data_IF_409762865306
#
_entry.id   IF_409762865306
#
_cell.length_a   1.000
_cell.length_b   1.000
_cell.length_c   1.000
_cell.angle_alpha   90.00
_cell.angle_beta   90.00
_cell.angle_gamma   90.00
#
_symmetry.space_group_name_H-M   'P 1'
#
loop_
_entity.id
_entity.type
_entity.pdbx_description
1 polymer ?
#
# COMPACT_ATOMS: atom_id res chain seq x y z
N UNK A 1 -16.08 -12.36 14.24
CA UNK A 1 -14.91 -12.08 13.67
C UNK A 1 -14.34 -10.43 13.21
N UNK A 2 -15.24 -10.00 12.55
CA UNK A 2 -14.53 -8.18 12.33
C UNK A 2 -14.47 -7.69 13.70
N UNK A 3 -15.15 -7.30 14.96
CA UNK A 3 -14.79 -6.98 16.14
C UNK A 3 -13.79 -7.62 16.72
N UNK A 4 -13.17 -8.78 17.22
CA UNK A 4 -12.18 -8.85 16.96
C UNK A 4 -10.77 -8.52 16.73
N UNK A 5 -10.99 -8.78 15.00
CA UNK A 5 -10.09 -8.39 14.68
C UNK A 5 -9.42 -7.18 14.25
N UNK A 6 -10.91 -5.93 14.48
CA UNK A 6 -10.54 -4.45 15.04
C UNK A 6 -10.06 -4.48 16.11
N UNK A 7 -10.20 -4.79 17.44
CA UNK A 7 -9.58 -4.73 18.39
C UNK A 7 -8.34 -4.87 18.65
N UNK A 8 -7.94 -6.25 17.80
CA UNK A 8 -6.51 -6.21 17.27
C UNK A 8 -5.50 -5.59 16.79
N UNK A 9 -5.92 -5.14 15.76
CA UNK A 9 -5.72 -3.45 15.05
C UNK A 9 -5.54 -2.32 15.49
N UNK A 10 -6.33 -2.19 16.27
CA UNK A 10 -6.86 -0.72 17.14
C UNK A 10 -5.37 -1.41 18.77
N UNK A 11 -5.57 -1.99 19.05
CA UNK A 11 -4.97 -2.27 20.47
C UNK A 11 -3.99 -2.37 20.71
N UNK A 12 -3.66 -3.34 19.76
CA UNK A 12 -1.81 -4.20 19.53
C UNK A 12 -1.48 -4.21 18.25
N UNK A 13 -1.53 -3.54 17.40
CA UNK A 13 -0.74 -3.04 16.50
C UNK A 13 -1.38 -4.06 15.55
N UNK A 14 -1.97 -4.65 15.29
CA UNK A 14 -1.64 -6.01 14.37
C UNK A 14 -2.30 -5.32 12.83
N UNK A 15 -1.58 -6.13 12.03
CA UNK A 15 -1.76 -5.85 10.76
C UNK A 15 -2.65 -6.23 10.15
N UNK A 16 -3.55 -5.50 9.48
CA UNK A 16 -5.53 -5.77 9.24
C UNK A 16 -5.35 -6.81 7.74
N UNK A 17 -4.05 -6.86 6.96
CA UNK A 17 -4.10 -7.42 5.91
C UNK A 17 -3.65 -9.07 6.29
N UNK A 18 -2.85 -9.57 7.94
CA UNK A 18 -2.55 -10.57 8.43
C UNK A 18 -3.52 -11.10 9.00
N UNK A 19 -4.07 -10.45 9.71
CA UNK A 19 -4.89 -10.82 11.27
C UNK A 19 -6.62 -11.28 10.28
N UNK A 20 -7.22 -10.87 9.47
CA UNK A 20 -8.48 -10.96 8.65
C UNK A 20 -8.61 -12.22 8.07
N UNK A 21 -7.25 -12.67 7.33
CA UNK A 21 -7.39 -13.99 6.93
C UNK A 21 -7.22 -14.80 7.46
N UNK A 22 -5.99 -14.95 8.87
CA UNK A 22 -5.93 -16.11 9.93
C UNK A 22 -7.08 -16.02 10.62
N UNK A 23 -7.72 -15.14 10.84
CA UNK A 23 -9.17 -15.01 11.81
C UNK A 23 -9.90 -15.39 10.57
N UNK A 24 -10.28 -15.17 9.22
CA UNK A 24 -11.99 -15.86 8.69
C UNK A 24 -11.26 -17.64 8.09
N UNK A 25 -9.60 -17.94 8.13
CA UNK A 25 -9.30 -19.19 8.06
C UNK A 25 -10.07 -20.26 8.90
N UNK A 26 -10.29 -19.59 9.93
CA UNK A 26 -10.93 -20.52 11.18
C UNK A 26 -12.53 -20.46 11.39
N UNK A 27 -12.74 -19.63 10.59
CA UNK A 27 -14.65 -19.88 10.91
C UNK A 27 -15.16 -20.64 9.83
N UNK A 28 -15.86 -21.20 9.62
CA UNK A 28 -17.15 -22.03 8.98
C UNK A 28 -17.98 -20.68 7.85
N UNK A 29 -17.46 -19.08 8.07
CA UNK A 29 -18.66 -18.21 7.09
C UNK A 29 -18.12 -18.77 5.47
N UNK A 30 -19.33 -18.86 5.00
CA UNK A 30 -19.59 -18.86 3.30
C UNK A 30 -18.66 -17.43 2.72
N UNK A 31 -18.61 -17.50 1.57
CA UNK A 31 -17.82 -16.38 1.08
C UNK A 31 -18.80 -15.25 0.91
N UNK A 32 -19.82 -14.58 0.87
CA UNK A 32 -21.01 -13.74 1.17
C UNK A 32 -20.53 -12.69 2.77
N UNK A 33 -21.08 -14.02 3.62
CA UNK A 33 -20.08 -13.44 4.82
C UNK A 33 -18.56 -12.95 5.25
N UNK A 34 -17.79 -13.45 4.61
CA UNK A 34 -16.43 -13.40 4.80
C UNK A 34 -15.80 -12.33 3.90
N UNK A 35 -16.87 -11.55 2.68
CA UNK A 35 -16.78 -10.86 2.07
C UNK A 35 -16.89 -9.32 3.23
N UNK A 36 -18.19 -9.46 3.82
CA UNK A 36 -19.38 -8.18 4.28
C UNK A 36 -18.11 -8.59 5.68
N UNK A 37 -17.74 -9.06 6.32
CA UNK A 37 -16.69 -9.33 7.71
C UNK A 37 -15.33 -8.62 6.91
N UNK A 38 -14.86 -8.75 5.60
CA UNK A 38 -13.82 -8.32 5.02
C UNK A 38 -13.97 -6.63 5.13
N UNK A 39 -14.95 -6.35 4.06
CA UNK A 39 -15.52 -4.84 4.28
C UNK A 39 -15.32 -4.13 5.41
N UNK A 40 -16.28 -4.73 6.62
CA UNK A 40 -16.30 -3.88 7.52
C UNK A 40 -14.73 -3.21 8.58
N UNK A 41 -13.82 -4.52 8.01
CA UNK A 41 -12.53 -4.33 8.94
C UNK A 41 -11.87 -3.59 7.75
N UNK A 42 -11.99 -3.50 6.78
CA UNK A 42 -11.43 -2.61 6.40
C UNK A 42 -11.69 -1.26 6.22
N UNK A 43 -13.41 -1.45 6.11
CA UNK A 43 -13.87 -0.21 5.65
C UNK A 43 -13.82 0.81 7.09
N UNK A 44 -14.08 0.20 7.96
CA UNK A 44 -13.93 1.06 9.54
C UNK A 44 -12.50 1.23 9.04
N UNK A 45 -11.60 0.44 9.26
CA UNK A 45 -10.28 0.98 9.56
C UNK A 45 -9.70 2.13 8.47
N UNK A 46 -10.27 2.44 7.47
CA UNK A 46 -10.36 2.93 6.41
C UNK A 46 -10.83 4.74 6.81
N UNK A 47 -11.75 4.66 7.57
CA UNK A 47 -12.81 5.29 7.83
C UNK A 47 -12.83 5.64 9.16
N UNK A 48 -11.85 5.31 10.38
CA UNK A 48 -11.28 5.69 11.61
C UNK A 48 -11.94 6.70 11.97
N UNK A 49 -11.20 7.87 11.59
CA UNK A 49 -11.32 9.29 11.92
C UNK A 49 -12.74 9.71 11.82
N UNK A 50 -12.86 9.92 10.07
CA UNK A 50 -14.42 10.43 10.35
C UNK A 50 -15.29 9.45 11.12
N UNK A 51 -15.41 8.13 11.30
CA UNK A 51 -15.97 7.75 12.52
C UNK A 51 -15.93 7.92 13.33
N UNK A 52 -15.17 8.29 13.94
CA UNK A 52 -14.56 9.06 15.27
C UNK A 52 -15.34 10.08 15.95
N UNK A 53 -15.40 10.85 14.65
CA UNK A 53 -15.81 12.27 14.73
C UNK A 53 -17.02 12.14 14.55
N UNK A 54 -17.84 11.31 14.36
CA UNK A 54 -19.50 11.08 14.04
C UNK A 54 -19.90 10.58 15.97
N UNK A 55 -19.00 9.96 16.45
CA UNK A 55 -19.10 8.89 17.86
C UNK A 55 -18.92 10.03 18.70
N UNK A 56 -18.05 11.07 18.87
CA UNK A 56 -17.89 11.31 19.69
C UNK A 56 -18.58 12.44 20.32
N UNK A 57 -19.10 13.20 19.14
CA UNK A 57 -20.50 14.03 19.47
C UNK A 57 -21.57 13.40 20.39
N UNK A 58 -21.53 12.59 20.58
CA UNK A 58 -22.69 11.39 21.31
C UNK A 58 -21.90 10.69 22.63
N UNK A 59 -20.13 10.52 22.53
CA UNK A 59 -19.78 10.50 23.84
C UNK A 59 -19.74 11.51 25.00
N UNK A 60 -19.76 11.02 26.43
CA UNK A 60 -18.86 11.70 27.30
C UNK A 60 -17.58 11.54 27.76
N UNK A 61 -17.52 10.37 27.39
CA UNK A 61 -16.34 9.88 28.09
C UNK A 61 -15.69 8.83 26.90
N UNK A 62 -14.76 8.86 26.34
CA UNK A 62 -13.73 7.50 25.96
C UNK A 62 -14.49 6.01 26.58
N UNK A 63 -15.32 5.62 25.21
CA UNK A 63 -15.45 3.97 25.76
C UNK A 63 -14.43 3.10 25.89
N UNK A 64 -14.52 1.85 26.55
CA UNK A 64 -13.22 1.07 26.14
C UNK A 64 -12.92 0.50 24.86
N UNK A 65 -11.98 0.05 24.39
CA UNK A 65 -11.30 -0.04 23.44
C UNK A 65 -12.30 -0.79 22.47
N UNK A 66 -12.96 -2.41 22.96
CA UNK A 66 -13.96 -3.42 22.40
C UNK A 66 -15.35 -2.16 21.98
N UNK A 67 -15.32 -1.78 22.87
CA UNK A 67 -16.55 -0.66 22.63
C UNK A 67 -16.70 0.22 21.59
N UNK A 68 -15.00 1.09 22.00
CA UNK A 68 -15.18 2.02 20.48
C UNK A 68 -15.04 1.54 19.33
N UNK A 69 -14.66 -0.14 18.99
CA UNK A 69 -14.40 -0.94 17.74
C UNK A 69 -15.97 -0.67 17.47
N UNK A 70 -16.69 -2.24 18.37
CA UNK A 70 -18.45 -2.29 18.34
C UNK A 70 -18.96 -0.84 17.48
N UNK A 71 -18.72 0.36 18.55
CA UNK A 71 -19.42 1.56 18.01
C UNK A 71 -18.74 2.35 16.62
N UNK A 72 -17.66 1.60 16.20
CA UNK A 72 -17.27 2.02 14.46
C UNK A 72 -17.72 1.05 13.61
N UNK A 73 -17.95 -0.20 14.21
CA UNK A 73 -18.74 -0.94 13.40
C UNK A 73 -20.29 -0.98 12.90
N UNK A 74 -20.70 -0.19 14.23
CA UNK A 74 -22.26 0.08 13.89
C UNK A 74 -22.56 1.57 12.97
N UNK A 75 -21.68 2.43 12.98
CA UNK A 75 -21.25 3.98 12.68
C UNK A 75 -21.00 3.68 11.26
N UNK A 76 -20.23 3.25 10.87
CA UNK A 76 -19.79 2.17 9.39
C UNK A 76 -21.05 1.39 8.46
N UNK A 77 -22.11 1.18 9.19
CA UNK A 77 -22.99 0.04 8.41
C UNK A 77 -23.93 0.97 8.29
N UNK A 78 -24.24 2.37 8.95
CA UNK A 78 -25.16 3.29 8.80
C UNK A 78 -24.89 4.17 8.16
N UNK A 79 -23.37 4.70 8.22
CA UNK A 79 -22.77 6.16 7.75
C UNK A 79 -22.22 5.58 6.38
N UNK A 80 -21.86 4.61 5.80
CA UNK A 80 -21.03 4.35 4.92
C UNK A 80 -21.50 3.20 3.63
N UNK A 81 -22.46 2.56 4.30
CA UNK A 81 -22.77 0.86 4.02
C UNK A 81 -24.44 1.61 3.83
N UNK A 82 -24.87 2.14 4.01
CA UNK A 82 -26.35 2.68 3.69
C UNK A 82 -27.15 1.33 4.70
N UNK A 83 -26.38 1.02 5.27
CA UNK A 83 -27.38 -0.13 6.29
C UNK A 83 -28.56 0.45 7.09
N UNK A 84 -29.96 -0.49 6.96
CA UNK A 84 -31.12 0.12 7.63
C UNK A 84 -30.49 0.07 8.78
N UNK A 85 -31.01 1.79 9.85
CA UNK A 85 -30.43 1.87 11.11
C UNK A 85 -30.80 0.81 12.07
N UNK A 86 -32.22 -0.19 11.80
CA UNK A 86 -32.66 -0.70 13.06
C UNK A 86 -31.63 -2.11 12.74
N UNK A 87 -31.55 -2.49 11.69
CA UNK A 87 -30.22 -3.58 11.63
C UNK A 87 -28.84 -3.80 12.04
N UNK A 88 -28.23 -2.69 11.46
CA UNK A 88 -27.16 -1.91 11.91
C UNK A 88 -26.62 -2.22 13.72
N UNK A 89 -27.78 -1.01 13.90
CA UNK A 89 -27.74 -1.37 15.66
C UNK A 89 -28.41 -2.88 16.20
N UNK A 90 -29.16 -3.46 16.34
CA UNK A 90 -29.58 -4.90 16.66
C UNK A 90 -28.27 -5.54 16.23
N UNK A 91 -27.80 -5.57 15.10
CA UNK A 91 -26.53 -6.43 14.94
C UNK A 91 -25.22 -6.14 15.99
N UNK A 92 -25.00 -4.78 15.77
CA UNK A 92 -23.96 -4.53 16.44
C UNK A 92 -23.90 -4.54 18.31
N UNK A 93 -25.40 -4.17 18.41
CA UNK A 93 -25.72 -4.31 20.18
C UNK A 93 -25.46 -5.96 20.44
N UNK A 94 -25.94 -6.82 19.81
CA UNK A 94 -25.44 -8.43 20.08
C UNK A 94 -24.02 -8.50 20.15
N UNK A 95 -23.31 -8.23 19.07
CA UNK A 95 -21.72 -8.58 19.28
C UNK A 95 -21.18 -8.03 20.03
N UNK A 96 -22.17 -6.74 21.04
CA UNK A 96 -21.06 -6.02 21.95
C UNK A 96 -20.88 -6.43 23.17
N UNK A 97 -19.98 -6.28 24.03
CA UNK A 97 -20.19 -6.14 25.90
C UNK A 97 -20.99 -6.73 26.16
N UNK A 98 -21.29 -7.20 27.09
CA UNK A 98 -23.15 -6.79 27.63
C UNK A 98 -23.46 -6.29 28.36
N UNK A 99 -22.15 -5.72 29.40
CA UNK A 99 -21.91 -4.08 30.12
C UNK A 99 -22.25 -3.12 29.77
N UNK A 100 -22.14 -2.82 27.93
CA UNK A 100 -22.61 -1.49 27.25
C UNK A 100 -23.14 -1.85 26.33
N UNK A 101 -24.00 -2.87 26.04
CA UNK A 101 -24.97 -2.86 25.08
C UNK A 101 -26.15 -1.64 24.99
N UNK A 102 -26.41 -0.86 26.18
CA UNK A 102 -27.37 0.12 26.17
C UNK A 102 -26.76 1.29 25.63
N UNK A 103 -25.37 1.90 26.09
CA UNK A 103 -24.46 2.88 25.36
C UNK A 103 -24.77 2.66 23.97
N UNK A 104 -23.88 1.58 23.44
CA UNK A 104 -23.78 1.09 21.98
C UNK A 104 -25.49 1.72 21.28
N UNK A 105 -26.48 0.66 22.38
CA UNK A 105 -27.50 1.33 21.31
C UNK A 105 -28.04 2.84 21.34
N UNK A 106 -28.10 3.62 22.84
CA UNK A 106 -28.09 4.54 22.43
C UNK A 106 -27.45 5.80 21.38
N UNK A 107 -25.84 5.37 21.59
CA UNK A 107 -24.97 5.91 20.43
C UNK A 107 -25.35 6.20 19.43
N UNK A 108 -25.65 4.67 18.62
CA UNK A 108 -25.84 4.67 17.02
C UNK A 108 -27.09 5.15 17.05
N UNK A 109 -27.81 4.87 17.52
CA UNK A 109 -29.49 5.52 17.03
C UNK A 109 -29.57 7.07 16.68
N UNK A 110 -28.37 7.82 17.61
CA UNK A 110 -28.16 9.05 17.51
C UNK A 110 -27.53 9.38 16.23
N UNK A 111 -26.32 8.22 16.03
CA UNK A 111 -25.41 8.23 15.02
C UNK A 111 -26.50 8.60 13.83
N UNK A 112 -27.31 7.66 13.29
CA UNK A 112 -28.32 7.22 12.47
C UNK A 112 -29.48 8.74 12.54
N UNK A 113 -29.82 9.00 13.81
CA UNK A 113 -31.02 10.59 13.28
C UNK A 113 -30.43 11.78 13.06
N UNK A 114 -29.08 11.74 13.29
CA UNK A 114 -28.36 12.89 12.64
C UNK A 114 -27.76 12.92 11.17
N UNK A 115 -28.41 11.50 10.79
CA UNK A 115 -27.48 11.63 9.61
C UNK A 115 -26.30 11.56 9.28
N UNK A 116 -26.16 12.28 8.02
CA UNK A 116 -24.62 12.67 7.19
C UNK A 116 -24.12 13.86 8.55
N UNK A 117 -22.47 13.28 8.74
CA UNK A 117 -22.31 14.41 9.81
C UNK A 117 -21.71 15.89 9.12
N UNK A 118 -21.27 16.78 9.61
CA UNK A 118 -20.41 18.19 8.97
C UNK A 118 -19.64 17.45 9.52
N UNK A 119 -18.32 17.97 8.72
CA UNK A 119 -17.42 17.41 8.92
C UNK A 119 -16.53 19.12 9.15
N UNK A 120 -15.59 18.92 9.89
CA UNK A 120 -14.94 20.29 10.38
C UNK A 120 -14.01 20.39 9.06
N UNK A 121 -12.72 19.49 8.38
CA UNK A 121 -11.99 19.55 7.76
C UNK A 121 -11.88 18.28 6.51
N UNK A 122 -11.21 18.49 5.62
CA UNK A 122 -10.94 17.47 4.56
C UNK A 122 -10.19 16.69 5.03
N UNK A 123 -9.14 16.97 6.09
CA UNK A 123 -8.64 15.08 6.51
C UNK A 123 -9.27 14.54 7.76
N UNK A 124 -10.46 15.37 8.34
CA UNK A 124 -11.20 14.15 9.10
C UNK A 124 -12.67 13.43 8.04
N UNK A 125 -13.16 14.67 7.00
CA UNK A 125 -13.90 13.88 6.09
C UNK A 125 -13.50 12.76 5.27
N UNK A 126 -11.98 12.54 4.69
CA UNK A 126 -11.50 11.51 3.93
C UNK A 126 -10.56 10.33 4.92
N UNK A 127 -11.36 11.21 6.02
CA UNK A 127 -10.62 9.90 7.52
C UNK A 127 -8.70 9.92 7.32
N UNK A 128 -8.23 11.04 7.51
CA UNK A 128 -6.49 10.50 7.20
C UNK A 128 -5.80 11.56 8.51
N UNK A 129 -4.63 11.41 9.01
CA UNK A 129 -4.06 12.29 9.88
C UNK A 129 -3.72 13.42 8.91
N UNK A 130 -3.78 14.34 9.26
CA UNK A 130 -3.67 15.91 9.13
C UNK A 130 -1.85 15.70 8.08
N UNK A 131 -0.82 15.25 8.99
CA UNK A 131 -0.25 15.08 7.98
C UNK A 131 0.53 14.69 6.85
N UNK A 132 -0.80 13.01 6.46
CA UNK A 132 -0.59 13.09 5.36
C UNK A 132 -1.45 13.99 4.26
N UNK A 133 -2.24 14.32 4.72
CA UNK A 133 -2.69 15.52 3.59
C UNK A 133 -2.15 16.82 3.60
N UNK A 134 -1.55 17.07 4.20
CA UNK A 134 -0.81 18.59 4.33
C UNK A 134 0.66 18.01 3.28
N UNK A 135 1.10 16.74 3.62
CA UNK A 135 2.17 16.14 2.79
C UNK A 135 1.96 16.14 1.28
N UNK A 136 0.67 15.14 1.17
CA UNK A 136 0.27 14.72 -0.26
C UNK A 136 -0.22 16.63 -1.02
N UNK A 137 -0.96 17.25 -0.35
CA UNK A 137 -0.87 18.79 -0.99
C UNK A 137 -0.08 19.62 -1.27
N UNK A 138 1.16 19.68 -0.73
CA UNK A 138 2.41 20.29 -0.81
C UNK A 138 3.36 19.68 -1.76
N UNK A 139 3.19 18.82 -1.97
CA UNK A 139 3.55 17.75 -3.23
C UNK A 139 3.53 17.81 -4.63
N UNK A 140 1.69 17.51 -4.34
CA UNK A 140 1.27 17.19 -5.96
C UNK A 140 0.43 18.96 -6.12
N UNK A 141 0.23 19.95 -5.03
CA UNK A 141 -1.18 20.63 -5.16
C UNK A 141 -2.48 20.20 -4.63
N UNK A 142 -3.32 20.88 -4.38
CA UNK A 142 -4.61 20.83 -3.83
C UNK A 142 -5.40 19.95 -4.67
N UNK A 143 -5.70 20.09 -5.82
CA UNK A 143 -6.60 19.39 -6.35
C UNK A 143 -6.24 18.06 -6.74
N UNK A 144 -5.04 17.50 -7.31
CA UNK A 144 -4.42 16.38 -7.37
C UNK A 144 -4.67 15.90 -6.09
N UNK A 145 -4.13 16.30 -4.99
CA UNK A 145 -3.99 16.00 -3.81
C UNK A 145 -5.08 14.97 -3.31
N UNK A 146 -6.59 15.80 -3.41
CA UNK A 146 -7.62 15.37 -3.16
C UNK A 146 -8.41 14.67 -3.85
N UNK A 147 -7.94 14.08 -4.96
CA UNK A 147 -8.08 13.42 -5.74
C UNK A 147 -7.43 11.57 -5.46
N UNK A 148 -6.27 12.23 -5.35
CA UNK A 148 -6.18 10.71 -4.50
C UNK A 148 -6.41 10.37 -3.49
N UNK A 149 -6.45 11.36 -2.83
CA UNK A 149 -6.84 10.83 -1.45
C UNK A 149 -8.23 10.08 -1.03
N UNK A 150 -9.26 10.76 -2.36
CA UNK A 150 -10.53 10.33 -2.45
C UNK A 150 -10.63 8.64 -3.18
N UNK A 151 -9.85 9.00 -4.13
CA UNK A 151 -9.32 7.26 -4.54
C UNK A 151 -9.06 6.58 -3.63
N UNK A 152 -7.70 6.49 -2.82
CA UNK A 152 -7.36 5.72 -2.04
C UNK A 152 -8.36 5.45 -0.38
N UNK A 153 -9.86 5.68 -0.53
CA UNK A 153 -10.64 5.71 -0.20
C UNK A 153 -11.89 4.19 -0.65
N UNK A 154 -11.44 4.44 -1.48
CA UNK A 154 -12.48 2.97 -2.69
C UNK A 154 -11.72 1.94 -2.08
N UNK A 155 -12.36 0.59 -2.16
CA UNK A 155 -11.77 -0.59 -2.06
C UNK A 155 -10.87 -0.84 -3.22
N UNK A 156 -9.68 -1.57 -2.89
CA UNK A 156 -8.71 -1.95 -4.26
C UNK A 156 -9.51 -2.96 -4.86
N UNK A 157 -8.93 -2.80 -6.10
CA UNK A 157 -9.51 -4.07 -7.29
C UNK A 157 -8.58 -5.16 -7.29
N UNK A 158 -8.82 -6.23 -7.13
CA UNK A 158 -7.90 -7.30 -7.47
C UNK A 158 -7.86 -7.80 -9.05
N UNK A 159 -6.20 -7.69 -9.09
CA UNK A 159 -5.69 -7.90 -10.82
C UNK A 159 -5.00 -9.17 -10.37
N UNK A 160 -5.15 -10.40 -11.76
CA UNK A 160 -4.38 -11.66 -11.90
C UNK A 160 -4.16 -11.41 -12.93
N UNK A 161 -2.45 -11.71 -12.72
CA UNK A 161 -1.56 -12.21 -14.11
C UNK A 161 -1.83 -13.11 -14.39
N UNK A 162 -1.11 -13.66 -16.00
CA UNK A 162 -1.73 -14.42 -16.58
C UNK A 162 -1.28 -16.01 -15.96
N UNK A 163 -0.55 -16.04 -15.42
CA UNK A 163 0.03 -16.79 -14.19
C UNK A 163 -0.58 -17.15 -13.43
N UNK A 164 -1.61 -16.33 -12.62
CA UNK A 164 -2.53 -16.66 -11.61
C UNK A 164 -2.20 -15.76 -10.71
N UNK A 165 -0.99 -15.28 -10.72
CA UNK A 165 -0.12 -14.42 -9.37
C UNK A 165 -1.17 -13.12 -9.07
N UNK A 166 -1.46 -12.54 -7.66
CA UNK A 166 -2.38 -11.44 -7.85
C UNK A 166 -1.44 -10.84 -7.17
N UNK A 167 -1.12 -9.44 -8.18
CA UNK A 167 -0.22 -8.52 -8.22
C UNK A 167 -1.49 -7.40 -8.69
N UNK A 168 -1.04 -6.28 -8.08
CA UNK A 168 -1.78 -4.61 -8.15
C UNK A 168 -1.25 -4.41 -9.70
N UNK A 169 -2.27 -3.66 -10.40
CA UNK A 169 -2.03 -2.98 -12.15
C UNK A 169 -0.63 -1.64 -11.97
N UNK A 170 -0.84 -1.49 -11.13
CA UNK A 170 0.42 -0.42 -11.14
C UNK A 170 1.65 -1.33 -10.69
N UNK A 171 2.21 -1.94 -10.47
CA UNK A 171 2.95 -3.16 -9.93
C UNK A 171 3.33 -3.68 -11.48
N UNK A 172 2.26 -4.32 -11.79
CA UNK A 172 2.47 -4.69 -13.58
C UNK A 172 3.34 -3.85 -14.34
N UNK A 173 2.20 -2.71 -14.44
CA UNK A 173 2.82 -1.25 -15.29
C UNK A 173 4.40 -1.21 -15.27
N UNK A 174 4.95 -0.99 -13.66
CA UNK A 174 6.48 -0.92 -13.89
C UNK A 174 7.33 -1.97 -14.26
N UNK A 175 6.48 -3.43 -13.78
CA UNK A 175 7.52 -4.82 -15.00
C UNK A 175 7.33 -4.19 -16.60
N UNK A 176 6.19 -3.58 -17.43
CA UNK A 176 5.86 -3.41 -18.32
C UNK A 176 6.76 -1.92 -18.84
N UNK A 177 7.38 -1.37 -17.99
CA UNK A 177 8.15 0.17 -18.14
C UNK A 177 9.59 -0.34 -18.40
N UNK A 178 9.77 -1.68 -17.97
CA UNK A 178 11.36 -2.22 -18.39
C UNK A 178 11.88 -2.55 -19.55
N UNK A 179 12.23 -2.26 -20.27
CA UNK A 179 12.82 -2.89 -21.37
C UNK A 179 13.94 -3.79 -21.67
N UNK A 180 13.32 -5.23 -21.30
CA UNK A 180 13.94 -6.27 -21.08
C UNK A 180 13.53 -7.54 -21.91
N UNK A 181 14.47 -8.43 -22.54
CA UNK A 181 14.52 -9.31 -23.96
C UNK A 181 14.69 -10.72 -23.30
N UNK A 182 14.60 -11.47 -23.69
CA UNK A 182 14.60 -13.04 -23.24
C UNK A 182 16.14 -13.65 -22.99
N UNK A 183 16.65 -13.74 -21.81
CA UNK A 183 17.99 -14.15 -21.77
C UNK A 183 18.90 -12.97 -21.42
N UNK A 184 18.04 -11.42 -21.27
CA UNK A 184 18.46 -10.62 -20.53
C UNK A 184 18.98 -10.83 -19.03
N UNK A 185 20.09 -10.37 -18.47
CA UNK A 185 20.46 -10.63 -17.25
C UNK A 185 20.12 -9.22 -16.22
N UNK A 186 18.88 -9.44 -14.86
CA UNK A 186 18.37 -8.53 -14.40
C UNK A 186 18.50 -8.85 -13.09
N UNK A 187 18.86 -7.70 -11.95
CA UNK A 187 18.65 -7.81 -10.67
C UNK A 187 17.36 -7.03 -10.17
N UNK A 188 16.72 -7.93 -9.61
CA UNK A 188 15.92 -6.94 -8.46
C UNK A 188 16.28 -6.65 -6.65
N UNK A 189 16.73 -5.54 -6.47
CA UNK A 189 17.59 -6.03 -4.99
C UNK A 189 16.58 -5.42 -4.11
N UNK A 190 15.54 -5.54 -4.40
CA UNK A 190 14.49 -5.58 -3.13
C UNK A 190 13.02 -6.56 -3.62
N UNK A 191 13.60 -7.61 -3.72
CA UNK A 191 12.51 -8.13 -4.71
C UNK A 191 11.22 -8.89 -3.75
N UNK A 192 11.16 -9.21 -2.60
CA UNK A 192 10.36 -9.55 -1.88
C UNK A 192 8.94 -9.17 -2.03
N UNK A 193 8.07 -9.61 -2.01
CA UNK A 193 7.79 -11.09 -2.47
C UNK A 193 7.78 -11.98 -3.48
N UNK A 194 7.87 -10.53 -4.52
CA UNK A 194 9.06 -11.66 -5.47
C UNK A 194 7.79 -11.58 -6.93
N UNK A 195 6.59 -10.23 -6.88
CA UNK A 195 5.79 -9.81 -8.00
C UNK A 195 6.19 -9.46 -8.96
N UNK A 196 7.57 -8.79 -9.15
CA UNK A 196 7.81 -8.48 -9.99
C UNK A 196 9.07 -8.86 -10.77
N UNK A 197 9.76 -9.51 -10.02
CA UNK A 197 10.79 -10.53 -10.56
C UNK A 197 10.42 -11.92 -10.96
N UNK A 198 9.33 -12.61 -10.32
CA UNK A 198 8.97 -13.34 -11.10
C UNK A 198 8.16 -13.19 -12.48
N UNK A 199 7.59 -11.74 -12.76
CA UNK A 199 6.86 -11.18 -13.94
C UNK A 199 7.89 -11.45 -14.80
N UNK A 200 9.25 -10.27 -14.32
CA UNK A 200 10.64 -10.51 -15.47
C UNK A 200 11.09 -11.42 -15.06
N UNK A 201 11.04 -13.16 -14.93
CA UNK A 201 11.27 -14.15 -15.44
C UNK A 201 10.07 -15.09 -16.38
N UNK A 202 9.16 -14.46 -16.69
CA UNK A 202 7.99 -14.80 -17.29
C UNK A 202 8.45 -14.44 -18.73
N UNK A 203 8.96 -12.65 -19.30
CA UNK A 203 9.59 -12.52 -19.87
C UNK A 203 10.51 -13.30 -20.50
N UNK A 204 11.17 -14.19 -19.81
CA UNK A 204 12.34 -14.93 -20.63
C UNK A 204 13.49 -14.63 -19.79
N UNK A 205 13.71 -13.57 -18.88
CA UNK A 205 14.69 -12.56 -18.50
C UNK A 205 15.32 -13.61 -17.19
N UNK A 206 17.01 -13.69 -17.10
CA UNK A 206 17.40 -14.58 -16.02
C UNK A 206 17.40 -13.36 -15.14
N UNK A 207 16.81 -13.55 -13.86
CA UNK A 207 16.55 -12.56 -12.92
C UNK A 207 17.38 -13.22 -11.16
N UNK A 208 18.04 -12.14 -10.68
CA UNK A 208 18.76 -12.03 -9.42
C UNK A 208 17.90 -11.30 -8.73
N UNK A 209 16.98 -12.18 -7.68
CA UNK A 209 16.14 -11.52 -6.76
C UNK A 209 16.87 -11.24 -5.31
N UNK A 210 16.94 -10.12 -4.99
CA UNK A 210 17.58 -9.93 -3.45
C UNK A 210 16.49 -9.44 -2.49
N UNK A 211 16.72 -9.96 -1.36
CA UNK A 211 16.16 -9.03 -0.30
C UNK A 211 17.29 -9.52 0.81
N UNK A 212 17.43 -8.24 1.89
CA UNK A 212 17.90 -8.50 3.18
C UNK A 212 17.36 -9.16 4.29
N UNK A 213 15.82 -9.08 4.11
CA UNK A 213 15.39 -9.93 5.14
C UNK A 213 14.29 -11.55 5.16
N UNK A 214 15.51 -12.15 6.19
CA UNK A 214 15.41 -13.67 5.76
C UNK A 214 13.92 -14.11 5.72
N UNK A 215 12.92 -13.50 6.98
CA UNK A 215 11.54 -14.42 6.19
C UNK A 215 10.95 -14.11 5.18
N UNK A 216 11.12 -12.91 4.59
CA UNK A 216 10.90 -12.72 3.19
C UNK A 216 11.14 -13.14 2.14
N UNK A 217 12.72 -13.96 2.29
CA UNK A 217 13.41 -14.98 0.99
C UNK A 217 12.16 -16.18 1.46
N UNK A 218 11.90 -16.48 2.61
CA UNK A 218 10.96 -17.82 2.09
C UNK A 218 9.58 -17.28 1.31
N UNK A 219 9.17 -16.13 1.48
CA UNK A 219 8.34 -15.91 0.08
C UNK A 219 8.87 -15.94 -1.30
N UNK A 220 9.70 -15.32 -1.31
CA UNK A 220 10.42 -15.27 -2.30
C UNK A 220 10.42 -16.91 -3.28
N UNK A 221 10.95 -17.55 -2.39
CA UNK A 221 11.74 -18.78 -2.83
C UNK A 221 9.98 -19.79 -3.20
N UNK A 222 8.70 -19.23 -2.24
CA UNK A 222 7.57 -19.92 -2.59
C UNK A 222 7.11 -19.54 -3.52
N UNK A 223 7.05 -18.64 -3.89
CA UNK A 223 6.44 -17.53 -4.83
C UNK A 223 7.19 -18.02 -6.16
N UNK A 224 8.79 -18.21 -6.20
CA UNK A 224 9.15 -18.89 -7.35
C UNK A 224 9.12 -19.91 -7.92
N UNK A 225 8.88 -21.06 -6.69
CA UNK A 225 8.07 -22.26 -7.12
C UNK A 225 6.70 -22.66 -7.61
N UNK A 226 5.85 -21.73 -6.83
CA UNK A 226 4.43 -21.73 -7.13
C UNK A 226 4.00 -21.30 -8.64
N UNK A 227 4.94 -20.54 -9.61
CA UNK A 227 4.75 -19.92 -10.80
C UNK A 227 5.94 -20.73 -11.25
N UNK A 228 6.76 -21.39 -11.28
CA UNK A 228 7.69 -22.07 -11.99
C UNK A 228 8.75 -21.21 -12.73
N UNK A 229 9.08 -19.98 -11.97
CA UNK A 229 9.93 -19.22 -12.03
C UNK A 229 11.57 -19.76 -12.34
N UNK A 230 12.36 -20.49 -12.89
CA UNK A 230 13.28 -21.19 -13.28
C UNK A 230 14.34 -20.19 -13.18
N UNK A 231 13.47 -19.42 -14.06
CA UNK A 231 14.97 -18.38 -14.43
C UNK A 231 15.35 -17.33 -13.33
N UNK A 232 14.86 -17.30 -12.03
CA UNK A 232 14.84 -16.57 -11.29
C UNK A 232 15.49 -17.30 -10.08
N UNK A 233 16.95 -16.36 -9.63
CA UNK A 233 18.06 -16.80 -8.54
C UNK A 233 17.41 -16.10 -7.48
N UNK A 234 17.22 -16.65 -6.47
CA UNK A 234 17.34 -15.91 -4.68
C UNK A 234 18.14 -15.82 -4.18
N UNK A 235 18.57 -14.67 -3.68
CA UNK A 235 19.83 -14.01 -3.15
C UNK A 235 19.16 -13.31 -1.67
N UNK A 236 19.50 -13.96 -0.68
CA UNK A 236 19.61 -13.02 0.69
C UNK A 236 20.82 -11.95 1.00
N UNK A 237 20.92 -10.93 0.42
CA UNK A 237 21.94 -9.63 0.67
C UNK A 237 21.17 -8.55 0.85
N UNK A 238 21.77 -7.70 1.60
CA UNK A 238 21.57 -6.16 1.66
C UNK A 238 21.70 -5.21 0.34
N UNK A 239 20.35 -4.86 -0.15
CA UNK A 239 20.62 -4.03 -1.69
C UNK A 239 21.44 -3.00 -2.05
N UNK A 240 22.15 -2.30 -0.46
CA UNK A 240 22.95 -1.28 -0.09
C UNK A 240 24.55 -1.82 -0.76
N UNK A 241 24.58 -3.26 -0.58
CA UNK A 241 26.30 -3.70 -0.93
C UNK A 241 26.18 -5.49 -1.14
N UNK A 242 25.49 -5.45 -2.47
CA UNK A 242 24.92 -6.55 -2.93
C UNK A 242 26.27 -7.50 -3.72
N UNK A 243 26.36 -8.30 -3.05
CA UNK A 243 27.54 -9.58 -3.61
C UNK A 243 27.48 -9.91 -5.27
N UNK A 244 27.07 -8.79 -5.87
CA UNK A 244 26.92 -8.70 -7.21
C UNK A 244 28.03 -7.97 -7.82
N UNK A 245 28.21 -8.56 -9.41
CA UNK A 245 29.24 -7.99 -10.41
C UNK A 245 28.93 -6.48 -10.82
N UNK A 246 29.95 -6.09 -10.83
CA UNK A 246 29.57 -3.90 -11.37
C UNK A 246 29.69 -4.25 -12.97
N UNK A 247 28.31 -3.71 -13.30
CA UNK A 247 28.46 -3.51 -14.37
C UNK A 247 28.07 -4.61 -15.41
N UNK A 248 27.53 -5.08 -14.88
CA UNK A 248 26.93 -6.90 -15.47
C UNK A 248 25.56 -7.15 -16.00
N UNK A 249 24.90 -6.20 -15.38
CA UNK A 249 23.36 -6.41 -15.30
C UNK A 249 22.64 -5.71 -16.97
N UNK A 250 21.89 -5.71 -17.55
CA UNK A 250 20.94 -5.52 -18.67
C UNK A 250 19.94 -4.65 -18.32
N UNK A 251 19.70 -5.16 -17.02
CA UNK A 251 18.53 -3.92 -16.34
C UNK A 251 18.37 -4.17 -14.57
N UNK A 252 18.48 -3.41 -13.88
CA UNK A 252 18.64 -3.22 -12.55
C UNK A 252 17.46 -2.58 -11.84
N UNK A 253 16.10 -3.19 -11.80
CA UNK A 253 15.23 -2.65 -10.22
C UNK A 253 15.17 -2.34 -9.09
N UNK A 254 15.24 -1.39 -8.80
CA UNK A 254 15.27 -0.73 -6.99
C UNK A 254 13.75 -0.49 -7.11
N UNK A 255 12.89 -1.44 -6.37
CA UNK A 255 11.77 -1.73 -6.26
C UNK A 255 11.04 -1.43 -4.78
N UNK A 256 11.76 0.22 -4.83
CA UNK A 256 12.50 -0.17 -2.57
C UNK A 256 11.08 -0.01 -1.76
N UNK A 257 11.79 -0.38 -0.59
CA UNK A 257 10.99 -0.18 0.49
C UNK A 257 10.58 1.09 0.92
N UNK A 258 9.20 1.70 1.00
CA UNK A 258 8.84 2.92 0.79
C UNK A 258 7.26 3.10 1.97
N UNK A 259 7.11 4.32 2.17
CA UNK A 259 5.87 4.84 3.37
C UNK A 259 4.25 4.38 2.64
N UNK A 260 4.59 4.03 1.62
CA UNK A 260 3.85 3.20 0.78
C UNK A 260 2.03 4.07 0.65
N UNK A 261 2.26 5.26 0.73
CA UNK A 261 1.34 6.97 0.56
C UNK A 261 0.14 6.49 -0.73
N UNK A 262 0.88 5.85 -1.69
CA UNK A 262 0.46 5.76 -2.61
C UNK A 262 -0.83 4.53 -3.05
N UNK A 263 -0.59 3.44 -1.80
CA UNK A 263 -1.26 2.31 -1.73
C UNK A 263 -2.56 2.10 -0.99
N UNK A 264 -2.55 3.03 0.07
CA UNK A 264 -3.15 3.16 1.49
C UNK A 264 -4.83 2.15 1.29
N UNK A 265 -5.59 2.21 -0.12
CA UNK A 265 -6.67 1.46 0.00
C UNK A 265 -6.17 -0.08 0.20
N UNK A 266 -5.07 -0.76 0.17
CA UNK A 266 -4.92 -1.58 0.09
C UNK A 266 -4.96 -2.05 1.63
N UNK A 267 -4.36 -0.97 2.48
CA UNK A 267 -3.55 -1.49 3.37
C UNK A 267 -3.91 0.00 4.62
N UNK A 268 -5.17 0.16 4.14
CA UNK A 268 -6.05 0.99 5.32
C UNK A 268 -5.06 1.50 6.79
N UNK A 269 -4.78 0.49 7.64
CA UNK A 269 -4.16 0.69 8.79
C UNK A 269 -2.91 1.32 8.91
N UNK A 270 -1.76 1.35 7.59
CA UNK A 270 -0.82 1.63 7.12
C UNK A 270 -0.92 3.47 7.59
N UNK A 271 -2.34 3.74 7.23
CA UNK A 271 -2.19 5.45 7.64
C UNK A 271 -2.42 5.81 8.64
N UNK A 272 -2.41 4.80 9.37
CA UNK A 272 -2.27 5.03 10.94
C UNK A 272 -0.95 4.86 11.98
N UNK A 273 -0.45 4.44 11.22
CA UNK A 273 0.99 3.51 11.64
C UNK A 273 2.21 4.48 11.05
N UNK A 274 1.99 4.68 9.61
CA UNK A 274 3.27 5.42 9.01
C UNK A 274 2.95 7.21 10.04
N UNK A 275 4.59 7.48 10.36
CA UNK A 275 4.83 8.52 11.26
C UNK A 275 5.70 9.20 10.31
N UNK A 276 5.38 10.85 10.52
CA UNK A 276 6.84 11.63 9.47
C UNK A 276 7.68 11.61 8.87
N UNK A 277 8.30 11.12 10.38
CA UNK A 277 9.80 10.66 10.53
C UNK A 277 10.28 9.44 9.54
N UNK A 278 9.00 8.88 9.64
CA UNK A 278 9.22 7.60 8.96
C UNK A 278 9.87 7.83 7.19
N UNK A 279 9.18 8.90 6.50
CA UNK A 279 9.50 9.53 5.14
C UNK A 279 11.11 9.56 4.99
N UNK A 280 11.79 10.71 6.10
CA UNK A 280 12.97 10.73 5.55
C UNK A 280 13.75 9.64 5.93
N UNK A 281 13.51 8.80 6.95
CA UNK A 281 14.80 7.61 6.89
C UNK A 281 14.76 6.48 5.78
N UNK A 282 12.97 6.43 5.15
CA UNK A 282 12.93 5.68 4.24
C UNK A 282 13.80 6.44 2.76
N UNK A 283 13.65 7.52 2.89
CA UNK A 283 14.52 7.88 1.87
C UNK A 283 15.98 8.17 1.49
N UNK A 284 17.02 7.89 3.07
CA UNK A 284 17.82 7.42 3.05
C UNK A 284 18.02 6.15 2.95
N UNK A 285 17.60 5.28 2.98
CA UNK A 285 17.71 3.66 2.58
C UNK A 285 17.59 3.65 1.46
N UNK A 286 16.53 4.20 0.12
CA UNK A 286 16.09 4.30 -1.09
C UNK A 286 17.88 4.61 -1.61
N UNK A 287 18.34 6.03 -1.18
CA UNK A 287 19.51 6.88 -1.94
C UNK A 287 20.45 5.57 -1.87
N UNK A 288 20.55 5.02 -0.67
CA UNK A 288 21.72 4.58 -0.50
C UNK A 288 21.84 3.01 -1.48
N UNK A 289 20.43 2.28 -1.38
CA UNK A 289 19.76 1.56 -2.75
C UNK A 289 20.35 1.85 -3.57
N UNK A 290 19.63 2.87 -4.55
CA UNK A 290 19.88 3.28 -5.45
C UNK A 290 21.32 3.79 -5.99
N UNK A 291 22.20 4.24 -5.40
CA UNK A 291 23.29 4.58 -5.19
C UNK A 291 23.98 3.14 -5.53
N UNK A 292 24.03 2.17 -4.67
CA UNK A 292 24.47 0.81 -5.17
C UNK A 292 24.22 0.09 -6.14
N UNK A 293 23.02 0.23 -6.77
CA UNK A 293 22.30 -0.38 -7.97
C UNK A 293 23.04 0.48 -9.39
N UNK A 294 23.15 1.63 -9.21
CA UNK A 294 24.27 2.26 -10.55
C UNK A 294 25.06 1.27 -10.87
N UNK A 295 25.88 1.01 -9.82
CA UNK A 295 27.03 0.81 -10.21
C UNK A 295 26.60 -0.79 -10.47
N UNK A 296 25.62 -1.58 -11.04
CA UNK A 296 25.33 -3.07 -10.97
C UNK A 296 25.04 -2.54 -12.44
N UNK A 297 24.58 -1.93 -13.43
CA UNK A 297 24.55 -1.34 -14.49
C UNK A 297 25.25 -1.68 -15.60
N UNK A 298 24.95 -2.37 -16.49
CA UNK A 298 26.12 -2.30 -17.75
C UNK A 298 25.99 -1.27 -18.53
N UNK A 299 27.13 -0.72 -18.98
CA UNK A 299 27.08 0.07 -20.51
C UNK A 299 25.81 -0.26 -21.48
N UNK A 300 24.90 0.90 -21.78
CA UNK A 300 23.51 0.56 -22.48
C UNK A 300 22.44 0.06 -21.51
N UNK A 301 22.95 -0.22 -20.07
CA UNK A 301 22.00 -0.75 -19.21
C UNK A 301 21.00 0.04 -18.83
N UNK A 302 19.75 -0.32 -18.33
CA UNK A 302 18.92 0.25 -17.35
C UNK A 302 18.71 0.49 -16.10
N UNK A 303 18.53 1.37 -15.42
CA UNK A 303 18.45 1.20 -13.97
C UNK A 303 16.64 1.57 -13.90
N UNK A 304 16.33 1.02 -13.01
CA UNK A 304 14.68 1.69 -12.70
C UNK A 304 14.46 1.72 -11.07
N UNK A 305 14.11 2.82 -10.42
CA UNK A 305 13.59 2.83 -9.48
C UNK A 305 12.10 3.05 -9.38
N UNK A 306 11.47 2.07 -8.61
CA UNK A 306 10.25 2.58 -8.49
C UNK A 306 9.70 1.85 -6.68
N UNK A 307 8.68 3.31 -6.29
CA UNK A 307 7.85 3.34 -5.27
C UNK A 307 6.69 3.60 -5.72
N UNK A 308 5.77 2.70 -4.18
CA UNK A 308 4.59 2.83 -4.02
C UNK A 308 3.59 4.39 -3.05
N UNK A 309 5.02 5.26 -3.29
CA UNK A 309 4.68 6.71 -2.61
C UNK A 309 4.32 7.95 -3.87
N UNK A 310 3.94 8.83 -3.21
CA UNK A 310 4.17 9.94 -4.02
C UNK A 310 4.65 11.23 -3.18
N UNK A 311 5.52 10.88 -2.14
CA UNK A 311 5.98 11.71 -1.83
C UNK A 311 7.10 12.54 -2.73
N UNK A 312 7.45 14.02 -2.53
CA UNK A 312 8.25 14.41 -2.96
C UNK A 312 9.65 13.94 -2.64
N UNK A 313 9.60 13.60 -1.08
CA UNK A 313 10.90 13.44 -0.37
C UNK A 313 11.57 11.99 -0.93
N UNK A 314 10.53 10.95 -0.96
CA UNK A 314 11.23 9.74 -1.80
C UNK A 314 10.58 9.46 -3.20
N UNK A 315 10.60 10.54 -3.80
CA UNK A 315 11.09 10.62 -5.46
C UNK A 315 11.83 11.56 -5.95
N UNK A 316 11.22 12.29 -5.44
CA UNK A 316 12.35 14.00 -6.40
C UNK A 316 13.53 13.89 -5.98
N UNK A 317 13.72 13.62 -4.48
CA UNK A 317 15.17 14.11 -3.50
C UNK A 317 15.52 12.90 -4.08
N UNK A 318 15.28 11.72 -3.47
CA UNK A 318 16.34 10.29 -3.66
C UNK A 318 16.48 10.19 -5.40
N UNK A 319 16.07 10.79 -6.49
CA UNK A 319 16.15 10.68 -8.17
C UNK A 319 17.03 11.68 -8.24
N UNK A 320 16.66 12.75 -7.84
CA UNK A 320 18.28 14.13 -7.62
C UNK A 320 19.28 13.01 -7.56
N UNK A 321 19.76 12.65 -6.69
CA UNK A 321 21.31 12.23 -6.24
C UNK A 321 21.47 11.13 -7.74
N UNK A 322 21.00 10.72 -8.19
CA UNK A 322 21.27 10.27 -9.80
C UNK A 322 21.64 10.52 -10.82
N UNK A 323 21.59 11.59 -11.28
CA UNK A 323 21.88 12.17 -12.80
C UNK A 323 23.23 12.87 -12.37
N UNK A 324 23.77 13.50 -11.06
CA UNK A 324 24.79 14.51 -11.33
C UNK A 324 26.02 13.59 -11.50
N UNK A 325 26.19 12.36 -11.44
CA UNK A 325 27.57 11.74 -11.42
C UNK A 325 27.62 11.01 -11.81
N UNK A 326 27.05 9.81 -12.55
CA UNK A 326 26.45 8.19 -13.21
C UNK A 326 26.64 8.48 -14.28
N UNK A 327 26.22 9.43 -15.14
CA UNK A 327 26.32 8.82 -17.02
C UNK A 327 25.08 8.70 -17.19
N UNK A 328 24.06 8.22 -16.66
CA UNK A 328 23.09 8.00 -16.82
C UNK A 328 21.75 8.93 -17.48
N UNK A 329 21.53 8.72 -18.39
CA UNK A 329 19.92 9.63 -19.63
C UNK A 329 18.54 9.16 -18.84
N UNK A 330 17.92 10.28 -18.54
CA UNK A 330 16.42 9.46 -17.86
C UNK A 330 15.67 9.49 -19.27
N UNK A 331 15.06 8.26 -19.10
CA UNK A 331 13.83 8.08 -19.95
C UNK A 331 12.75 8.74 -19.63
N UNK A 332 11.63 8.69 -20.78
CA UNK A 332 10.75 9.15 -20.72
C UNK A 332 9.14 8.96 -20.02
N UNK A 333 8.52 9.74 -19.72
CA UNK A 333 7.35 8.42 -19.32
C UNK A 333 7.01 7.29 -20.27
N UNK A 334 6.50 6.10 -19.35
CA UNK A 334 6.09 4.93 -19.94
C UNK A 334 4.80 4.71 -21.09
N UNK A 335 4.30 5.99 -20.59
CA UNK A 335 2.82 5.98 -21.15
C UNK A 335 2.10 6.89 -20.82
N UNK A 336 0.92 7.57 -21.23
CA UNK A 336 0.16 9.42 -20.85
C UNK A 336 -0.22 8.65 -19.91
N UNK A 337 -0.79 7.42 -19.03
CA UNK A 337 -1.22 7.40 -17.54
C UNK A 337 -0.28 8.02 -16.59
N UNK A 338 1.22 8.00 -17.01
CA UNK A 338 2.10 8.56 -16.04
C UNK A 338 2.03 9.70 -16.34
N UNK A 339 1.53 10.45 -15.17
CA UNK A 339 2.17 12.32 -15.50
C UNK A 339 3.67 12.64 -14.95
N UNK A 340 4.28 13.51 -15.74
CA UNK A 340 5.88 13.90 -15.63
C UNK A 340 5.64 14.41 -14.47
N UNK A 341 7.01 13.56 -13.61
CA UNK A 341 7.56 14.28 -12.33
C UNK A 341 9.21 14.46 -12.34
N UNK A 342 9.79 15.64 -12.12
CA UNK A 342 10.84 15.67 -12.79
C UNK A 342 11.49 14.89 -13.90
N UNK A 343 12.75 14.28 -13.42
CA UNK A 343 13.12 13.02 -14.42
C UNK A 343 12.57 11.67 -14.65
N UNK A 344 11.65 11.90 -13.67
CA UNK A 344 10.38 10.49 -13.97
C UNK A 344 9.29 11.03 -13.94
N UNK A 345 8.31 9.71 -13.39
CA UNK A 345 6.63 10.19 -13.53
C UNK A 345 5.69 9.74 -12.24
N UNK A 346 4.75 10.17 -12.25
CA UNK A 346 3.73 9.32 -11.46
C UNK A 346 2.44 8.69 -12.07
N UNK A 347 2.50 7.48 -11.60
CA UNK A 347 0.74 7.23 -11.80
C UNK A 347 0.32 7.76 -10.55
N UNK A 348 -1.23 7.88 -10.58
CA UNK A 348 -1.27 9.03 -9.70
C UNK A 348 -2.77 7.47 -9.32
N UNK A 349 -3.40 7.23 -8.09
CA UNK A 349 -4.33 6.49 -7.95
C UNK A 349 -5.35 6.02 -8.72
N UNK A 350 -5.32 5.46 -9.65
CA UNK A 350 -7.33 5.66 -10.18
C UNK A 350 -8.02 4.48 -9.79
N UNK A 351 -9.17 4.07 -10.85
CA UNK A 351 -10.48 3.03 -10.55
C UNK A 351 -9.54 1.53 -10.31
N UNK A 352 -8.42 1.34 -10.94
CA UNK A 352 -8.18 -0.11 -11.58
C UNK A 352 -6.36 0.12 -10.95
N UNK A 353 -5.71 0.70 -10.72
CA UNK A 353 -4.16 1.01 -10.21
C UNK A 353 -4.34 1.50 -8.98
N UNK A 354 -2.97 1.35 -8.20
CA UNK A 354 -2.71 2.18 -7.04
C UNK A 354 -1.44 3.10 -7.61
N UNK A 355 -1.32 3.83 -6.63
CA UNK A 355 -0.65 5.30 -7.10
C UNK A 355 0.96 4.76 -6.93
N UNK A 356 2.14 5.12 -8.12
CA UNK A 356 3.24 4.40 -7.92
C UNK A 356 4.54 5.62 -8.54
N UNK A 357 5.34 5.85 -8.29
CA UNK A 357 6.59 6.51 -8.87
C UNK A 357 7.42 5.68 -9.30
N UNK A 358 7.89 5.95 -10.94
CA UNK A 358 8.96 5.53 -11.80
C UNK A 358 9.98 6.41 -12.38
N UNK A 359 11.21 6.45 -12.04
CA UNK A 359 12.39 6.59 -12.76
C UNK A 359 12.70 5.46 -13.16
N UNK A 360 13.54 6.27 -14.10
CA UNK A 360 14.10 5.18 -15.63
C UNK A 360 15.25 5.96 -15.61
N UNK A 361 16.16 5.31 -15.67
CA UNK A 361 17.36 5.76 -16.66
C UNK A 361 18.54 4.62 -17.72
N UNK A 362 18.93 5.12 -18.68
CA UNK A 362 19.71 4.34 -19.21
C UNK A 362 21.15 4.67 -19.20
N UNK A 363 22.35 3.77 -18.68
CA UNK A 363 23.58 4.29 -18.81
C UNK A 363 24.59 4.18 -19.77
N UNK A 364 24.63 5.44 -19.97
CA UNK A 364 25.88 5.46 -21.37
C UNK A 364 27.16 4.60 -21.69
#
# INVERSE_FOLDING_TARGET
>A
VALDVLVRVDADGAYANVTLPAALARTGLDERDRAFATELVYGVTRRRRALDWALDAFLQTPPPPRVRAALRLGAHQIIELGTPAYAAVSATVAAAPRSHRGLVNAVLRRVAEAGTPDWPDDATRLSYPDWIVETLVSDLGRDPAMGVLESMNTPAPVHRREDGYVQDLSSQMVVDAIDVQAGDLVADVCAAPGGKATALAALGARVVACDSHLGRIGLLKANRASLDADQMHVLAADGRQPPLRPGSFDAVLVDAPCSGLGTLRRRPDARWRIEPSSIARLAELQTGLLDAAVDLVRPGGQLVYSVCTLTATETLQVAANVTEDGGLESLPPPSELWVPHGDGALLLPGADHDGMALFRWRRA
#
